data_IF_062267862375
#
_entry.id   IF_062267862375
#
_cell.length_a   1.000
_cell.length_b   1.000
_cell.length_c   1.000
_cell.angle_alpha   90.00
_cell.angle_beta   90.00
_cell.angle_gamma   90.00
#
_symmetry.space_group_name_H-M   'P 1'
#
loop_
_entity.id
_entity.type
_entity.pdbx_description
1 polymer ?
2 non-polymer ?
3 non-polymer ?
4 non-polymer ?
5 water ?
#
# COMPACT_ATOMS: atom_id res chain seq x y z
N UNK A 1 13.82 -8.65 -7.64
CA UNK A 1 14.30 -7.67 -6.62
C UNK A 1 14.38 -8.34 -5.28
N UNK A 2 15.24 -7.81 -4.40
CA UNK A 2 15.29 -8.26 -3.01
C UNK A 2 13.95 -7.82 -2.37
N UNK A 3 13.44 -8.68 -1.55
CA UNK A 3 12.18 -8.47 -0.84
C UNK A 3 12.42 -8.85 0.62
N UNK A 4 11.57 -8.31 1.49
CA UNK A 4 11.63 -8.59 2.91
C UNK A 4 12.66 -7.80 3.68
N UNK A 5 13.19 -6.76 3.09
CA UNK A 5 14.15 -5.87 3.75
C UNK A 5 13.53 -4.49 3.91
N UNK A 6 13.64 -3.93 5.09
CA UNK A 6 12.99 -2.63 5.37
C UNK A 6 13.89 -1.76 6.21
N UNK A 7 13.90 -0.47 5.88
CA UNK A 7 14.63 0.51 6.69
C UNK A 7 13.65 1.25 7.60
N UNK A 8 13.80 0.99 8.88
CA UNK A 8 13.02 1.61 9.94
C UNK A 8 13.77 2.83 10.44
N UNK A 9 13.05 3.75 11.10
CA UNK A 9 13.79 4.77 11.86
C UNK A 9 14.64 4.08 12.90
N UNK A 10 15.75 4.75 13.25
CA UNK A 10 16.68 4.20 14.27
C UNK A 10 16.03 4.09 15.65
N UNK A 11 16.45 3.08 16.39
CA UNK A 11 16.18 2.96 17.82
C UNK A 11 14.68 2.98 18.15
N UNK A 12 13.92 2.33 17.30
CA UNK A 12 12.45 2.35 17.35
C UNK A 12 11.90 0.96 17.70
N UNK A 13 11.01 0.91 18.69
CA UNK A 13 10.34 -0.32 19.05
C UNK A 13 9.36 -0.63 17.95
N UNK A 14 9.29 -1.89 17.56
CA UNK A 14 8.41 -2.36 16.53
C UNK A 14 7.89 -3.74 16.87
N UNK A 15 6.72 -4.04 16.35
CA UNK A 15 6.13 -5.34 16.50
C UNK A 15 6.35 -6.18 15.27
N UNK A 16 6.57 -7.48 15.47
CA UNK A 16 6.66 -8.43 14.38
C UNK A 16 5.78 -9.65 14.71
N UNK A 17 4.91 -9.99 13.79
CA UNK A 17 3.94 -11.09 13.99
C UNK A 17 3.91 -11.94 12.74
N UNK A 18 3.86 -13.24 12.91
CA UNK A 18 3.84 -14.17 11.81
C UNK A 18 2.64 -15.14 11.90
N UNK A 19 2.07 -15.41 10.74
CA UNK A 19 0.92 -16.31 10.58
C UNK A 19 1.32 -17.41 9.59
N UNK A 20 0.75 -18.60 9.74
CA UNK A 20 1.06 -19.71 8.83
C UNK A 20 -0.16 -20.22 8.13
N UNK A 21 0.02 -20.54 6.85
CA UNK A 21 -1.04 -21.10 5.99
C UNK A 21 -0.39 -22.06 4.98
N UNK A 22 0.03 -23.23 5.48
CA UNK A 22 0.71 -24.17 4.65
C UNK A 22 0.76 -25.53 5.32
N UNK A 23 0.87 -26.57 4.51
CA UNK A 23 1.14 -27.91 5.11
C UNK A 23 2.57 -27.99 5.66
N UNK A 24 3.47 -27.15 5.18
CA UNK A 24 4.87 -27.14 5.63
C UNK A 24 5.10 -26.38 6.90
N UNK A 25 6.03 -26.85 7.70
CA UNK A 25 6.43 -26.15 8.92
C UNK A 25 7.24 -24.94 8.51
N UNK A 26 6.82 -23.75 8.94
CA UNK A 26 7.47 -22.51 8.57
C UNK A 26 8.50 -22.10 9.62
N UNK A 27 9.66 -21.63 9.17
CA UNK A 27 10.65 -20.97 10.03
C UNK A 27 10.83 -19.56 9.57
N UNK A 28 10.46 -18.60 10.41
CA UNK A 28 10.62 -17.18 10.11
C UNK A 28 11.80 -16.64 10.93
N UNK A 29 12.79 -16.09 10.26
CA UNK A 29 13.98 -15.51 10.88
C UNK A 29 13.87 -13.99 10.75
N UNK A 30 14.02 -13.30 11.87
CA UNK A 30 14.00 -11.83 11.89
C UNK A 30 15.38 -11.29 12.23
N UNK A 31 15.97 -10.49 11.37
CA UNK A 31 17.30 -9.91 11.61
C UNK A 31 17.16 -8.44 11.76
N UNK A 32 17.87 -7.90 12.72
CA UNK A 32 18.01 -6.48 12.91
C UNK A 32 19.52 -6.13 12.80
N UNK A 33 19.84 -5.22 11.87
CA UNK A 33 21.25 -4.85 11.60
C UNK A 33 22.13 -6.08 11.51
N UNK A 34 21.63 -7.02 10.71
CA UNK A 34 22.37 -8.24 10.30
C UNK A 34 22.64 -9.23 11.40
N UNK A 35 21.84 -9.19 12.47
CA UNK A 35 21.89 -10.22 13.51
C UNK A 35 20.51 -10.79 13.71
N UNK A 36 20.39 -12.14 13.80
CA UNK A 36 19.12 -12.73 14.11
C UNK A 36 18.68 -12.38 15.53
N UNK A 37 17.47 -11.85 15.65
CA UNK A 37 16.95 -11.45 16.93
C UNK A 37 15.62 -12.13 17.30
N UNK A 38 15.01 -12.84 16.37
CA UNK A 38 13.83 -13.69 16.67
C UNK A 38 13.69 -14.75 15.65
N UNK A 39 13.16 -15.88 16.09
CA UNK A 39 12.83 -16.99 15.23
C UNK A 39 11.48 -17.54 15.63
N UNK A 40 10.60 -17.68 14.62
CA UNK A 40 9.32 -18.24 14.85
C UNK A 40 9.18 -19.50 14.02
N UNK A 41 8.75 -20.59 14.67
CA UNK A 41 8.63 -21.87 14.00
C UNK A 41 7.24 -22.40 14.29
N UNK A 42 6.51 -22.78 13.27
CA UNK A 42 5.19 -23.32 13.46
C UNK A 42 4.55 -23.82 12.23
N UNK A 43 3.36 -24.39 12.39
CA UNK A 43 2.62 -24.95 11.29
C UNK A 43 1.12 -24.73 11.50
N UNK A 44 0.44 -24.30 10.43
CA UNK A 44 -0.98 -24.13 10.40
C UNK A 44 -1.45 -24.00 8.99
N UNK A 45 -2.61 -24.56 8.68
CA UNK A 45 -3.30 -24.23 7.43
C UNK A 45 -4.50 -23.30 7.70
N UNK A 46 -4.57 -22.68 8.88
CA UNK A 46 -5.69 -21.80 9.22
C UNK A 46 -5.26 -20.51 9.92
N UNK A 47 -4.14 -19.94 9.49
CA UNK A 47 -3.71 -18.60 9.88
C UNK A 47 -3.35 -18.46 11.34
N UNK A 48 -2.92 -19.56 11.94
CA UNK A 48 -2.47 -19.47 13.34
C UNK A 48 -1.26 -18.56 13.47
N UNK A 49 -1.21 -17.80 14.56
CA UNK A 49 -0.10 -16.99 14.87
C UNK A 49 1.03 -17.90 15.34
N UNK A 50 2.13 -17.88 14.64
CA UNK A 50 3.29 -18.71 14.99
C UNK A 50 4.36 -17.89 15.74
N UNK A 51 4.17 -16.59 15.86
CA UNK A 51 4.96 -15.79 16.78
C UNK A 51 4.56 -14.34 16.79
N UNK A 52 4.81 -13.64 17.88
CA UNK A 52 4.63 -12.19 17.93
C UNK A 52 5.59 -11.65 18.99
N UNK A 53 6.42 -10.70 18.59
CA UNK A 53 7.42 -10.16 19.47
C UNK A 53 7.55 -8.68 19.29
N UNK A 54 8.08 -8.03 20.33
CA UNK A 54 8.48 -6.62 20.26
C UNK A 54 10.01 -6.51 20.24
N UNK A 55 10.51 -5.82 19.26
CA UNK A 55 11.93 -5.65 18.99
C UNK A 55 12.31 -4.19 18.84
N UNK A 56 13.61 -3.92 18.82
CA UNK A 56 14.13 -2.56 18.60
C UNK A 56 15.00 -2.49 17.34
N UNK A 57 14.78 -1.48 16.51
CA UNK A 57 15.43 -1.39 15.22
C UNK A 57 16.89 -1.00 15.32
N UNK A 58 17.33 -0.58 16.49
CA UNK A 58 18.79 -0.36 16.70
C UNK A 58 19.31 0.86 16.00
N UNK A 59 20.64 1.02 16.01
CA UNK A 59 21.20 2.16 15.34
C UNK A 59 20.96 2.27 13.85
N UNK A 60 21.01 1.14 13.15
CA UNK A 60 20.98 1.11 11.73
C UNK A 60 19.61 1.03 11.10
N UNK A 61 18.62 0.60 11.91
CA UNK A 61 17.25 0.52 11.45
C UNK A 61 16.96 -0.60 10.45
N UNK A 62 17.92 -1.46 10.14
CA UNK A 62 17.73 -2.48 9.10
C UNK A 62 17.03 -3.71 9.62
N UNK A 63 15.85 -4.00 9.05
CA UNK A 63 15.10 -5.17 9.45
C UNK A 63 14.93 -6.08 8.24
N UNK A 64 15.28 -7.36 8.37
CA UNK A 64 15.12 -8.30 7.32
C UNK A 64 14.35 -9.51 7.79
N UNK A 65 13.44 -9.98 6.94
CA UNK A 65 12.67 -11.22 7.13
C UNK A 65 13.09 -12.28 6.15
N UNK A 66 13.38 -13.47 6.63
CA UNK A 66 13.65 -14.61 5.81
C UNK A 66 12.73 -15.73 6.24
N UNK A 67 12.29 -16.52 5.28
CA UNK A 67 11.40 -17.62 5.58
C UNK A 67 11.91 -18.89 4.92
N UNK A 68 11.95 -20.00 5.67
CA UNK A 68 12.32 -21.28 5.06
C UNK A 68 11.41 -22.39 5.52
N UNK A 69 11.35 -23.42 4.68
CA UNK A 69 10.53 -24.59 4.96
C UNK A 69 11.48 -25.76 4.60
N UNK A 70 11.74 -26.59 5.58
CA UNK A 70 12.65 -27.73 5.38
C UNK A 70 14.02 -27.32 4.87
N UNK A 71 14.51 -26.22 5.44
CA UNK A 71 15.77 -25.67 4.97
C UNK A 71 15.79 -24.96 3.60
N UNK A 72 14.67 -24.94 2.84
CA UNK A 72 14.61 -24.27 1.56
C UNK A 72 14.02 -22.88 1.73
N UNK A 73 14.68 -21.90 1.14
CA UNK A 73 14.21 -20.51 1.27
C UNK A 73 12.95 -20.32 0.45
N UNK A 74 11.93 -19.74 1.07
CA UNK A 74 10.71 -19.41 0.35
C UNK A 74 10.92 -18.13 -0.46
N UNK A 75 10.15 -17.98 -1.52
CA UNK A 75 10.15 -16.79 -2.34
C UNK A 75 9.31 -15.72 -1.64
N UNK A 76 9.87 -14.52 -1.52
CA UNK A 76 9.19 -13.47 -0.73
C UNK A 76 8.58 -12.40 -1.61
N UNK A 77 7.51 -11.82 -1.11
CA UNK A 77 6.95 -10.56 -1.64
C UNK A 77 6.73 -9.59 -0.50
N UNK A 78 6.94 -8.31 -0.74
CA UNK A 78 6.85 -7.35 0.38
C UNK A 78 6.59 -5.94 -0.10
N UNK A 79 6.12 -5.11 0.85
CA UNK A 79 5.98 -3.68 0.64
C UNK A 79 5.88 -3.01 1.99
N UNK A 80 6.03 -1.70 2.01
CA UNK A 80 5.76 -0.92 3.23
C UNK A 80 4.69 0.07 2.87
N UNK A 81 3.73 0.24 3.78
CA UNK A 81 2.66 1.22 3.63
C UNK A 81 2.64 2.13 4.87
N UNK A 82 2.40 3.42 4.63
CA UNK A 82 2.37 4.41 5.70
C UNK A 82 1.03 5.12 5.64
N UNK A 83 0.33 5.13 6.74
CA UNK A 83 -0.99 5.80 6.85
C UNK A 83 -0.82 7.06 7.73
N UNK A 84 -1.51 8.12 7.30
CA UNK A 84 -1.51 9.42 8.04
C UNK A 84 -0.12 9.96 8.27
N UNK A 85 0.81 9.57 7.38
CA UNK A 85 2.21 9.98 7.43
C UNK A 85 2.93 9.59 8.72
N UNK A 86 2.43 8.56 9.39
CA UNK A 86 2.95 8.21 10.71
C UNK A 86 2.84 6.75 11.10
N UNK A 87 1.79 6.06 10.68
CA UNK A 87 1.56 4.69 11.07
C UNK A 87 2.09 3.78 10.01
N UNK A 88 3.06 2.92 10.39
CA UNK A 88 3.80 2.13 9.40
C UNK A 88 3.53 0.61 9.50
N UNK A 89 3.37 0.00 8.32
CA UNK A 89 3.28 -1.44 8.19
C UNK A 89 4.29 -1.94 7.16
N UNK A 90 5.13 -2.87 7.56
CA UNK A 90 6.03 -3.57 6.64
C UNK A 90 5.48 -5.00 6.52
N UNK A 91 5.22 -5.41 5.30
CA UNK A 91 4.38 -6.56 5.02
C UNK A 91 5.17 -7.56 4.18
N UNK A 92 5.10 -8.82 4.55
CA UNK A 92 5.80 -9.91 3.82
C UNK A 92 4.86 -11.07 3.59
N UNK A 93 4.82 -11.57 2.37
CA UNK A 93 4.25 -12.86 2.05
C UNK A 93 5.36 -13.78 1.58
N UNK A 94 5.06 -15.07 1.61
CA UNK A 94 6.09 -16.04 1.22
C UNK A 94 5.43 -17.26 0.59
N UNK A 95 6.16 -17.90 -0.32
CA UNK A 95 5.66 -19.02 -1.10
C UNK A 95 6.69 -20.14 -0.99
N UNK A 96 6.22 -21.25 -0.45
CA UNK A 96 7.06 -22.42 -0.22
C UNK A 96 6.95 -23.49 -1.31
N UNK A 97 6.09 -23.24 -2.27
CA UNK A 97 5.77 -24.23 -3.32
C UNK A 97 5.47 -23.49 -4.60
N UNK A 98 4.49 -23.93 -5.38
CA UNK A 98 4.24 -23.42 -6.71
C UNK A 98 2.78 -23.08 -6.94
N UNK A 99 1.94 -23.17 -5.92
CA UNK A 99 0.53 -22.64 -6.10
C UNK A 99 0.44 -21.09 -6.10
N UNK A 100 1.47 -20.41 -5.63
CA UNK A 100 1.57 -18.98 -5.66
C UNK A 100 0.43 -18.25 -4.93
N UNK A 101 0.06 -18.76 -3.77
CA UNK A 101 -0.82 -18.01 -2.88
C UNK A 101 -0.08 -17.01 -2.00
N UNK A 102 1.24 -17.18 -1.85
CA UNK A 102 2.09 -16.24 -1.08
C UNK A 102 1.68 -16.02 0.33
N UNK A 103 0.90 -16.95 0.93
CA UNK A 103 0.45 -16.80 2.29
C UNK A 103 1.04 -17.85 3.23
N UNK A 104 2.06 -18.58 2.78
CA UNK A 104 2.46 -19.75 3.52
C UNK A 104 3.03 -19.39 4.87
N UNK A 105 3.85 -18.35 4.90
CA UNK A 105 4.08 -17.55 6.13
C UNK A 105 3.82 -16.09 5.74
N UNK A 106 3.01 -15.41 6.55
CA UNK A 106 2.69 -14.01 6.37
C UNK A 106 3.25 -13.26 7.57
N UNK A 107 3.99 -12.21 7.32
CA UNK A 107 4.65 -11.47 8.39
C UNK A 107 4.27 -10.01 8.35
N UNK A 108 3.87 -9.46 9.49
CA UNK A 108 3.44 -8.07 9.64
C UNK A 108 4.33 -7.43 10.66
N UNK A 109 4.98 -6.35 10.25
CA UNK A 109 5.82 -5.51 11.10
C UNK A 109 5.05 -4.17 11.27
N UNK A 110 4.86 -3.73 12.51
CA UNK A 110 4.15 -2.46 12.75
C UNK A 110 4.92 -1.56 13.71
N UNK A 111 4.89 -0.28 13.40
CA UNK A 111 5.41 0.74 14.30
C UNK A 111 4.68 2.06 14.02
N UNK A 112 4.67 3.03 14.97
CA UNK A 112 5.22 2.93 16.30
C UNK A 112 4.35 2.12 17.26
N UNK A 113 4.97 1.77 18.38
CA UNK A 113 4.27 1.10 19.48
C UNK A 113 4.12 2.06 20.66
N UNK A 114 3.35 1.62 21.64
CA UNK A 114 3.19 2.38 22.87
C UNK A 114 2.03 3.34 22.91
N UNK B 1 -13.28 11.13 4.75
CA UNK B 1 -13.74 9.86 4.08
C UNK B 1 -13.96 8.80 5.12
N UNK B 2 -14.85 7.85 4.79
CA UNK B 2 -15.08 6.68 5.58
C UNK B 2 -13.81 5.81 5.50
N UNK B 3 -13.42 5.29 6.64
CA UNK B 3 -12.26 4.48 6.76
C UNK B 3 -12.68 3.20 7.48
N UNK B 4 -11.90 2.15 7.28
CA UNK B 4 -12.14 0.90 7.96
C UNK B 4 -13.15 -0.04 7.31
N UNK B 5 -13.55 0.26 6.07
CA UNK B 5 -14.50 -0.55 5.30
C UNK B 5 -13.76 -1.15 4.11
N UNK B 6 -13.94 -2.45 3.90
CA UNK B 6 -13.23 -3.18 2.85
C UNK B 6 -14.19 -4.12 2.16
N UNK B 7 -14.05 -4.22 0.85
CA UNK B 7 -14.75 -5.27 0.04
C UNK B 7 -13.81 -6.43 -0.23
N UNK B 8 -14.15 -7.54 0.38
CA UNK B 8 -13.45 -8.81 0.18
C UNK B 8 -14.19 -9.61 -0.93
N UNK B 9 -13.50 -10.60 -1.53
CA UNK B 9 -14.22 -11.53 -2.37
C UNK B 9 -15.24 -12.28 -1.54
N UNK B 10 -16.39 -12.59 -2.18
CA UNK B 10 -17.49 -13.25 -1.49
C UNK B 10 -17.06 -14.60 -0.90
N UNK B 11 -17.68 -14.94 0.21
CA UNK B 11 -17.62 -16.28 0.80
C UNK B 11 -16.18 -16.78 0.99
N UNK B 12 -15.32 -15.88 1.43
CA UNK B 12 -13.88 -16.13 1.54
C UNK B 12 -13.47 -16.04 3.00
N UNK B 13 -12.70 -17.03 3.43
CA UNK B 13 -12.10 -17.02 4.76
C UNK B 13 -11.00 -15.97 4.85
N UNK B 14 -11.00 -15.25 5.98
CA UNK B 14 -10.02 -14.19 6.21
C UNK B 14 -9.63 -14.19 7.66
N UNK B 15 -8.41 -13.74 7.94
CA UNK B 15 -7.95 -13.55 9.31
C UNK B 15 -8.11 -12.09 9.72
N UNK B 16 -8.49 -11.89 10.97
CA UNK B 16 -8.52 -10.55 11.56
C UNK B 16 -7.79 -10.61 12.87
N UNK B 17 -6.81 -9.71 13.03
CA UNK B 17 -5.98 -9.66 14.24
C UNK B 17 -5.92 -8.20 14.73
N UNK B 18 -6.07 -7.99 16.04
CA UNK B 18 -6.00 -6.66 16.61
C UNK B 18 -4.92 -6.56 17.70
N UNK B 19 -4.22 -5.44 17.65
CA UNK B 19 -3.12 -5.13 18.57
C UNK B 19 -3.48 -3.85 19.32
N UNK B 20 -3.04 -3.75 20.56
CA UNK B 20 -3.25 -2.53 21.36
C UNK B 20 -1.99 -1.84 21.77
N UNK B 21 -2.05 -0.50 21.76
CA UNK B 21 -0.93 0.39 22.16
C UNK B 21 -1.46 1.64 22.76
N UNK B 22 -2.05 1.51 23.94
CA UNK B 22 -2.76 2.64 24.56
C UNK B 22 -3.01 2.35 26.04
N UNK B 23 -3.10 3.39 26.83
CA UNK B 23 -3.53 3.23 28.23
C UNK B 23 -5.01 2.85 28.33
N UNK B 24 -5.78 3.16 27.31
CA UNK B 24 -7.22 2.91 27.26
C UNK B 24 -7.56 1.52 26.83
N UNK B 25 -8.63 0.96 27.41
CA UNK B 25 -9.14 -0.32 26.95
C UNK B 25 -9.74 -0.15 25.58
N UNK B 26 -9.27 -0.93 24.63
CA UNK B 26 -9.79 -0.86 23.26
C UNK B 26 -10.90 -1.86 23.00
N UNK B 27 -11.94 -1.41 22.26
CA UNK B 27 -12.98 -2.29 21.78
C UNK B 27 -12.93 -2.26 20.29
N UNK B 28 -12.71 -3.38 19.66
CA UNK B 28 -12.74 -3.51 18.22
C UNK B 28 -13.90 -4.37 17.75
N UNK B 29 -14.82 -3.78 17.01
CA UNK B 29 -15.97 -4.46 16.47
C UNK B 29 -15.71 -4.81 15.03
N UNK B 30 -15.93 -6.08 14.65
CA UNK B 30 -15.80 -6.54 13.30
C UNK B 30 -17.18 -6.89 12.76
N UNK B 31 -17.60 -6.18 11.70
CA UNK B 31 -18.89 -6.42 11.06
C UNK B 31 -18.67 -7.03 9.69
N UNK B 32 -19.46 -8.06 9.40
CA UNK B 32 -19.49 -8.67 8.09
C UNK B 32 -20.91 -8.49 7.55
N UNK B 33 -21.00 -7.85 6.39
CA UNK B 33 -22.30 -7.54 5.76
C UNK B 33 -23.26 -6.94 6.75
N UNK B 34 -22.73 -5.94 7.48
CA UNK B 34 -23.49 -5.10 8.43
C UNK B 34 -24.00 -5.77 9.68
N UNK B 35 -23.42 -6.90 10.07
CA UNK B 35 -23.73 -7.56 11.31
C UNK B 35 -22.44 -7.82 12.07
N UNK B 36 -22.43 -7.49 13.34
CA UNK B 36 -21.26 -7.78 14.17
C UNK B 36 -21.04 -9.24 14.35
N UNK B 37 -19.84 -9.70 13.98
CA UNK B 37 -19.49 -11.09 14.05
C UNK B 37 -18.39 -11.37 15.08
N UNK B 38 -17.68 -10.36 15.51
CA UNK B 38 -16.61 -10.53 16.51
C UNK B 38 -16.37 -9.17 17.16
N UNK B 39 -16.08 -9.19 18.45
CA UNK B 39 -15.67 -8.06 19.22
C UNK B 39 -14.44 -8.44 20.03
N UNK B 40 -13.39 -7.64 19.86
CA UNK B 40 -12.16 -7.81 20.66
C UNK B 40 -12.05 -6.70 21.65
N UNK B 41 -11.78 -7.06 22.90
CA UNK B 41 -11.62 -6.09 23.98
C UNK B 41 -10.35 -6.37 24.70
N UNK B 42 -9.50 -5.38 24.85
CA UNK B 42 -8.25 -5.58 25.61
C UNK B 42 -7.49 -4.30 25.82
N UNK B 43 -6.37 -4.43 26.54
CA UNK B 43 -5.56 -3.28 26.87
C UNK B 43 -4.08 -3.64 26.92
N UNK B 44 -3.26 -2.84 26.28
CA UNK B 44 -1.80 -3.04 26.26
C UNK B 44 -1.19 -1.76 25.82
N UNK B 45 -0.01 -1.48 26.36
CA UNK B 45 0.87 -0.47 25.80
C UNK B 45 2.08 -1.06 25.07
N UNK B 46 2.04 -2.31 24.77
CA UNK B 46 3.17 -2.98 24.17
C UNK B 46 2.79 -3.96 23.10
N UNK B 47 1.75 -3.57 22.33
CA UNK B 47 1.40 -4.25 21.13
C UNK B 47 0.89 -5.65 21.34
N UNK B 48 0.31 -5.94 22.50
CA UNK B 48 -0.31 -7.23 22.72
C UNK B 48 -1.45 -7.48 21.75
N UNK B 49 -1.56 -8.72 21.33
CA UNK B 49 -2.69 -9.15 20.53
C UNK B 49 -3.91 -9.31 21.37
N UNK B 50 -4.90 -8.50 21.11
CA UNK B 50 -6.17 -8.52 21.89
C UNK B 50 -7.25 -9.35 21.22
N UNK B 51 -6.98 -9.86 20.02
CA UNK B 51 -7.84 -10.78 19.41
C UNK B 51 -7.30 -11.24 18.07
N UNK B 52 -7.62 -12.49 17.72
CA UNK B 52 -7.29 -13.01 16.39
C UNK B 52 -8.28 -14.11 16.04
N UNK B 53 -8.98 -13.97 14.91
CA UNK B 53 -10.00 -14.92 14.54
C UNK B 53 -9.99 -15.18 13.05
N UNK B 54 -10.53 -16.31 12.65
CA UNK B 54 -10.79 -16.60 11.24
C UNK B 54 -12.28 -16.45 11.02
N UNK B 55 -12.63 -15.67 10.04
CA UNK B 55 -14.02 -15.35 9.71
C UNK B 55 -14.29 -15.59 8.24
N UNK B 56 -15.55 -15.52 7.85
CA UNK B 56 -15.94 -15.65 6.46
C UNK B 56 -16.63 -14.35 5.97
N UNK B 57 -16.27 -13.88 4.80
CA UNK B 57 -16.77 -12.62 4.28
C UNK B 57 -18.21 -12.65 3.77
N UNK B 58 -18.77 -13.86 3.68
CA UNK B 58 -20.20 -13.99 3.42
C UNK B 58 -20.55 -13.58 2.02
N UNK B 59 -21.86 -13.53 1.74
CA UNK B 59 -22.25 -13.22 0.36
C UNK B 59 -21.78 -11.89 -0.21
N UNK B 60 -21.83 -10.83 0.61
CA UNK B 60 -21.60 -9.50 0.14
C UNK B 60 -20.16 -9.05 0.22
N UNK B 61 -19.37 -9.79 0.98
CA UNK B 61 -17.98 -9.48 1.12
C UNK B 61 -17.62 -8.23 1.92
N UNK B 62 -18.60 -7.56 2.54
CA UNK B 62 -18.36 -6.31 3.22
C UNK B 62 -17.82 -6.50 4.59
N UNK B 63 -16.62 -5.99 4.87
CA UNK B 63 -16.03 -6.09 6.21
C UNK B 63 -15.78 -4.67 6.72
N UNK B 64 -16.21 -4.40 7.93
CA UNK B 64 -16.03 -3.06 8.54
C UNK B 64 -15.49 -3.24 9.93
N UNK B 65 -14.48 -2.41 10.23
CA UNK B 65 -13.85 -2.31 11.54
C UNK B 65 -14.28 -1.01 12.19
N UNK B 66 -14.74 -1.11 13.45
CA UNK B 66 -14.99 0.07 14.26
C UNK B 66 -14.22 -0.07 15.57
N UNK B 67 -13.69 1.03 16.05
CA UNK B 67 -12.91 1.02 17.26
C UNK B 67 -13.42 2.09 18.21
N UNK B 68 -13.54 1.71 19.46
CA UNK B 68 -13.95 2.68 20.48
C UNK B 68 -13.26 2.43 21.78
N UNK B 69 -13.29 3.44 22.63
CA UNK B 69 -12.68 3.35 23.99
C UNK B 69 -13.78 3.90 24.88
N UNK B 70 -14.25 3.07 25.80
CA UNK B 70 -15.33 3.47 26.73
C UNK B 70 -16.53 4.11 26.03
N UNK B 71 -16.94 3.51 24.91
CA UNK B 71 -18.04 4.00 24.15
C UNK B 71 -17.80 5.20 23.25
N UNK B 72 -16.58 5.78 23.25
CA UNK B 72 -16.26 6.89 22.36
C UNK B 72 -15.51 6.38 21.12
N UNK B 73 -15.99 6.72 19.92
CA UNK B 73 -15.36 6.24 18.65
C UNK B 73 -13.96 6.83 18.48
N UNK B 74 -13.00 5.99 18.11
CA UNK B 74 -11.70 6.47 17.76
C UNK B 74 -11.69 6.92 16.32
N UNK B 75 -10.74 7.78 15.97
CA UNK B 75 -10.56 8.23 14.57
C UNK B 75 -9.75 7.17 13.83
N UNK B 76 -10.26 6.75 12.67
CA UNK B 76 -9.65 5.63 11.94
C UNK B 76 -8.88 6.09 10.74
N UNK B 77 -7.82 5.33 10.43
CA UNK B 77 -7.14 5.45 9.14
C UNK B 77 -6.97 4.03 8.55
N UNK B 78 -7.04 3.90 7.24
CA UNK B 78 -7.00 2.56 6.65
C UNK B 78 -6.59 2.56 5.18
N UNK B 79 -6.17 1.38 4.72
CA UNK B 79 -5.93 1.14 3.29
C UNK B 79 -5.92 -0.35 3.05
N UNK B 80 -5.95 -0.73 1.79
CA UNK B 80 -5.77 -2.14 1.38
C UNK B 80 -4.59 -2.20 0.46
N UNK B 81 -3.74 -3.21 0.65
CA UNK B 81 -2.57 -3.41 -0.23
C UNK B 81 -2.60 -4.86 -0.71
N UNK B 82 -2.28 -5.06 -1.98
CA UNK B 82 -2.28 -6.37 -2.58
C UNK B 82 -0.88 -6.64 -3.16
N UNK B 83 -0.27 -7.75 -2.76
CA UNK B 83 1.04 -8.16 -3.22
C UNK B 83 0.89 -9.36 -4.17
N UNK B 84 1.63 -9.32 -5.27
CA UNK B 84 1.64 -10.38 -6.27
C UNK B 84 0.25 -10.70 -6.82
N UNK B 85 -0.60 -9.70 -6.81
CA UNK B 85 -1.98 -9.78 -7.30
C UNK B 85 -2.79 -10.86 -6.61
N UNK B 86 -2.37 -11.22 -5.39
CA UNK B 86 -2.94 -12.39 -4.71
C UNK B 86 -3.02 -12.25 -3.20
N UNK B 87 -2.02 -11.70 -2.57
CA UNK B 87 -1.96 -11.64 -1.10
C UNK B 87 -2.47 -10.27 -0.64
N UNK B 88 -3.52 -10.28 0.14
CA UNK B 88 -4.24 -9.07 0.50
C UNK B 88 -4.10 -8.74 1.97
N UNK B 89 -3.85 -7.46 2.23
CA UNK B 89 -3.87 -6.91 3.58
C UNK B 89 -4.82 -5.73 3.63
N UNK B 90 -5.74 -5.76 4.56
CA UNK B 90 -6.59 -4.59 4.87
C UNK B 90 -6.15 -4.12 6.24
N UNK B 91 -5.75 -2.84 6.30
CA UNK B 91 -5.01 -2.31 7.43
C UNK B 91 -5.79 -1.16 8.07
N UNK B 92 -5.89 -1.18 9.41
CA UNK B 92 -6.57 -0.11 10.15
C UNK B 92 -5.74 0.36 11.31
N UNK B 93 -5.60 1.67 11.42
CA UNK B 93 -5.06 2.31 12.66
C UNK B 93 -6.14 3.16 13.27
N UNK B 94 -5.93 3.49 14.52
CA UNK B 94 -6.97 4.28 15.24
C UNK B 94 -6.29 5.15 16.29
N UNK B 95 -6.92 6.31 16.53
CA UNK B 95 -6.43 7.26 17.52
C UNK B 95 -7.55 7.58 18.52
N UNK B 96 -7.26 7.37 19.80
CA UNK B 96 -8.21 7.54 20.89
C UNK B 96 -8.04 8.87 21.64
N UNK B 97 -6.98 9.60 21.30
CA UNK B 97 -6.61 10.77 22.07
C UNK B 97 -6.00 11.85 21.15
N UNK B 98 -4.93 12.49 21.60
CA UNK B 98 -4.41 13.67 20.99
C UNK B 98 -2.99 13.57 20.46
N UNK B 99 -2.29 12.47 20.76
CA UNK B 99 -0.87 12.43 20.34
C UNK B 99 -0.73 12.01 18.87
N UNK B 100 -1.79 11.48 18.25
CA UNK B 100 -1.75 11.17 16.81
C UNK B 100 -0.68 10.14 16.43
N UNK B 101 -0.52 9.13 17.29
CA UNK B 101 0.29 7.99 16.89
C UNK B 101 -0.52 6.97 16.07
N UNK B 102 -1.85 7.03 16.14
CA UNK B 102 -2.74 6.16 15.32
C UNK B 102 -2.51 4.65 15.51
N UNK B 103 -1.93 4.28 16.65
CA UNK B 103 -1.63 2.86 16.92
C UNK B 103 -2.41 2.32 18.09
N UNK B 104 -3.40 3.09 18.56
CA UNK B 104 -4.01 2.74 19.84
C UNK B 104 -4.73 1.37 19.80
N UNK B 105 -5.42 1.13 18.70
CA UNK B 105 -5.74 -0.22 18.25
C UNK B 105 -5.32 -0.28 16.79
N UNK B 106 -4.61 -1.34 16.45
CA UNK B 106 -4.19 -1.58 15.10
C UNK B 106 -4.83 -2.88 14.67
N UNK B 107 -5.42 -2.91 13.50
CA UNK B 107 -6.11 -4.10 13.00
C UNK B 107 -5.58 -4.53 11.64
N UNK B 108 -5.25 -5.81 11.50
CA UNK B 108 -4.75 -6.38 10.25
C UNK B 108 -5.72 -7.49 9.83
N UNK B 109 -6.28 -7.31 8.62
CA UNK B 109 -7.09 -8.35 8.00
C UNK B 109 -6.24 -8.95 6.85
N UNK B 110 -6.12 -10.29 6.78
CA UNK B 110 -5.37 -10.91 5.71
C UNK B 110 -6.17 -12.04 5.06
N UNK B 111 -5.99 -12.15 3.74
CA UNK B 111 -6.51 -13.27 2.95
C UNK B 111 -5.67 -13.40 1.72
N UNK B 112 -5.68 -14.55 1.02
CA UNK B 112 -6.37 -15.76 1.40
C UNK B 112 -5.73 -16.51 2.51
N UNK B 113 -6.47 -17.48 3.04
CA UNK B 113 -5.91 -18.41 4.03
C UNK B 113 -5.71 -19.80 3.37
N UNK B 114 -5.08 -20.69 4.11
CA UNK B 114 -4.97 -22.07 3.70
C UNK B 114 -3.72 -22.42 2.90
N UNK C 1 8.59 -13.81 -7.48
CA UNK C 1 7.14 -13.82 -7.82
C UNK C 1 6.93 -13.05 -9.10
N UNK C 2 5.87 -13.37 -9.82
CA UNK C 2 5.45 -12.56 -10.98
C UNK C 2 5.01 -11.21 -10.42
N UNK C 3 5.39 -10.16 -11.14
CA UNK C 3 5.10 -8.81 -10.78
C UNK C 3 4.52 -8.13 -12.01
N UNK C 4 3.81 -7.06 -11.82
CA UNK C 4 3.26 -6.28 -12.92
C UNK C 4 1.96 -6.79 -13.49
N UNK C 5 1.30 -7.69 -12.78
CA UNK C 5 0.03 -8.31 -13.22
C UNK C 5 -1.05 -7.88 -12.24
N UNK C 6 -2.17 -7.39 -12.76
CA UNK C 6 -3.23 -6.90 -11.89
C UNK C 6 -4.61 -7.29 -12.36
N UNK C 7 -5.49 -7.67 -11.45
CA UNK C 7 -6.89 -7.92 -11.78
C UNK C 7 -7.71 -6.71 -11.51
N UNK C 8 -8.30 -6.20 -12.58
CA UNK C 8 -9.23 -5.10 -12.55
C UNK C 8 -10.65 -5.66 -12.64
N UNK C 9 -11.65 -4.86 -12.20
CA UNK C 9 -13.02 -5.26 -12.51
C UNK C 9 -13.19 -5.36 -14.03
N UNK C 10 -14.03 -6.32 -14.42
CA UNK C 10 -14.34 -6.49 -15.87
C UNK C 10 -14.85 -5.23 -16.51
N UNK C 11 -14.43 -5.04 -17.76
CA UNK C 11 -14.99 -4.04 -18.67
C UNK C 11 -14.99 -2.63 -18.07
N UNK C 12 -13.84 -2.30 -17.45
CA UNK C 12 -13.67 -1.05 -16.74
C UNK C 12 -12.63 -0.19 -17.40
N UNK C 13 -12.95 1.09 -17.57
CA UNK C 13 -12.02 2.10 -18.05
C UNK C 13 -10.99 2.39 -16.98
N UNK C 14 -9.74 2.49 -17.40
CA UNK C 14 -8.61 2.77 -16.51
C UNK C 14 -7.59 3.62 -17.19
N UNK C 15 -6.85 4.37 -16.41
CA UNK C 15 -5.74 5.15 -16.91
C UNK C 15 -4.41 4.44 -16.72
N UNK C 16 -3.52 4.57 -17.70
CA UNK C 16 -2.14 4.06 -17.56
C UNK C 16 -1.20 5.16 -17.97
N UNK C 17 -0.21 5.43 -17.12
CA UNK C 17 0.77 6.50 -17.34
C UNK C 17 2.15 5.94 -17.03
N UNK C 18 3.12 6.21 -17.92
CA UNK C 18 4.49 5.75 -17.73
C UNK C 18 5.47 6.94 -17.67
N UNK C 19 6.43 6.85 -16.76
CA UNK C 19 7.46 7.83 -16.52
C UNK C 19 8.79 7.15 -16.76
N UNK C 20 9.79 7.89 -17.24
CA UNK C 20 11.11 7.37 -17.41
C UNK C 20 12.18 8.09 -16.58
N UNK C 21 13.12 7.32 -16.03
CA UNK C 21 14.26 7.82 -15.26
C UNK C 21 15.46 6.92 -15.49
N UNK C 22 16.04 7.01 -16.66
CA UNK C 22 17.12 6.14 -17.05
C UNK C 22 17.80 6.67 -18.29
N UNK C 23 19.11 6.36 -18.43
CA UNK C 23 19.78 6.68 -19.71
C UNK C 23 19.29 5.78 -20.85
N UNK C 24 18.69 4.63 -20.53
CA UNK C 24 18.21 3.66 -21.51
C UNK C 24 16.84 4.01 -22.02
N UNK C 25 16.61 3.75 -23.29
CA UNK C 25 15.25 3.97 -23.87
C UNK C 25 14.36 2.87 -23.37
N UNK C 26 13.27 3.27 -22.74
CA UNK C 26 12.31 2.31 -22.16
C UNK C 26 11.18 1.97 -23.13
N UNK C 27 10.83 0.70 -23.20
CA UNK C 27 9.65 0.21 -23.94
C UNK C 27 8.70 -0.45 -22.96
N UNK C 28 7.54 0.17 -22.77
CA UNK C 28 6.52 -0.35 -21.89
C UNK C 28 5.39 -0.96 -22.71
N UNK C 29 5.12 -2.24 -22.47
CA UNK C 29 4.08 -2.98 -23.14
C UNK C 29 2.92 -3.16 -22.16
N UNK C 30 1.71 -2.78 -22.57
CA UNK C 30 0.49 -2.93 -21.77
C UNK C 30 -0.35 -4.01 -22.42
N UNK C 31 -0.64 -5.07 -21.69
CA UNK C 31 -1.48 -6.14 -22.22
C UNK C 31 -2.76 -6.22 -21.44
N UNK C 32 -3.86 -6.37 -22.17
CA UNK C 32 -5.16 -6.59 -21.57
C UNK C 32 -5.58 -8.01 -22.01
N UNK C 33 -5.89 -8.87 -21.04
CA UNK C 33 -6.26 -10.26 -21.29
C UNK C 33 -5.34 -10.92 -22.30
N UNK C 34 -4.04 -10.74 -22.04
CA UNK C 34 -2.96 -11.38 -22.77
C UNK C 34 -2.76 -10.89 -24.20
N UNK C 35 -3.26 -9.71 -24.53
CA UNK C 35 -3.00 -9.11 -25.81
C UNK C 35 -2.48 -7.68 -25.60
N UNK C 36 -1.42 -7.34 -26.33
CA UNK C 36 -0.90 -5.97 -26.31
C UNK C 36 -1.94 -4.96 -26.82
N UNK C 37 -2.20 -3.95 -26.01
CA UNK C 37 -3.11 -2.86 -26.36
C UNK C 37 -2.46 -1.47 -26.41
N UNK C 38 -1.26 -1.36 -25.87
CA UNK C 38 -0.53 -0.09 -25.91
C UNK C 38 0.92 -0.38 -25.73
N UNK C 39 1.75 0.44 -26.39
CA UNK C 39 3.21 0.39 -26.25
C UNK C 39 3.71 1.82 -26.13
N UNK C 40 4.45 2.07 -25.06
CA UNK C 40 5.04 3.40 -24.83
C UNK C 40 6.55 3.29 -24.94
N UNK C 41 7.16 4.17 -25.77
CA UNK C 41 8.60 4.14 -25.97
C UNK C 41 9.12 5.54 -25.73
N UNK C 42 10.10 5.67 -24.86
CA UNK C 42 10.69 6.99 -24.60
C UNK C 42 11.90 6.94 -23.73
N UNK C 43 12.53 8.10 -23.57
CA UNK C 43 13.70 8.21 -22.70
C UNK C 43 13.66 9.51 -21.95
N UNK C 44 14.06 9.46 -20.70
CA UNK C 44 14.20 10.62 -19.85
C UNK C 44 14.97 10.23 -18.61
N UNK C 45 15.75 11.18 -18.09
CA UNK C 45 16.34 11.02 -16.76
C UNK C 45 15.71 11.99 -15.76
N UNK C 46 14.57 12.58 -16.12
CA UNK C 46 13.90 13.53 -15.25
C UNK C 46 12.41 13.35 -15.22
N UNK C 47 11.98 12.07 -15.24
CA UNK C 47 10.62 11.72 -14.94
C UNK C 47 9.64 12.16 -15.98
N UNK C 48 10.08 12.34 -17.21
CA UNK C 48 9.13 12.71 -18.27
C UNK C 48 8.10 11.60 -18.42
N UNK C 49 6.89 12.02 -18.74
CA UNK C 49 5.84 11.07 -19.12
C UNK C 49 6.09 10.58 -20.53
N UNK C 50 6.23 9.29 -20.69
CA UNK C 50 6.51 8.68 -22.00
C UNK C 50 5.26 8.07 -22.63
N UNK C 51 4.19 8.08 -21.83
CA UNK C 51 2.89 7.66 -22.36
C UNK C 51 1.79 7.82 -21.34
N UNK C 52 0.59 8.10 -21.80
CA UNK C 52 -0.57 8.14 -20.96
C UNK C 52 -1.78 7.85 -21.83
N UNK C 53 -2.54 6.85 -21.46
CA UNK C 53 -3.70 6.44 -22.23
C UNK C 53 -4.84 6.02 -21.34
N UNK C 54 -6.04 6.04 -21.88
CA UNK C 54 -7.21 5.44 -21.25
C UNK C 54 -7.53 4.19 -22.01
N UNK C 55 -7.74 3.10 -21.27
CA UNK C 55 -7.93 1.76 -21.83
C UNK C 55 -9.08 1.07 -21.10
N UNK C 56 -9.50 -0.08 -21.63
CA UNK C 56 -10.56 -0.86 -21.02
C UNK C 56 -10.06 -2.22 -20.63
N UNK C 57 -10.45 -2.71 -19.46
CA UNK C 57 -9.93 -3.97 -18.94
C UNK C 57 -10.49 -5.26 -19.54
N UNK C 58 -11.54 -5.08 -20.34
CA UNK C 58 -12.10 -6.19 -21.10
C UNK C 58 -12.84 -7.18 -20.24
N UNK C 59 -13.23 -8.28 -20.86
CA UNK C 59 -14.01 -9.26 -20.12
C UNK C 59 -13.34 -9.92 -18.93
N UNK C 60 -12.06 -10.21 -19.05
CA UNK C 60 -11.31 -10.89 -18.04
C UNK C 60 -10.62 -10.05 -17.00
N UNK C 61 -10.55 -8.75 -17.26
CA UNK C 61 -10.00 -7.77 -16.30
C UNK C 61 -8.49 -7.86 -16.08
N UNK C 62 -7.79 -8.71 -16.83
CA UNK C 62 -6.34 -8.88 -16.61
C UNK C 62 -5.51 -7.81 -17.30
N UNK C 63 -4.71 -7.10 -16.50
CA UNK C 63 -3.82 -6.08 -17.05
C UNK C 63 -2.40 -6.43 -16.67
N UNK C 64 -1.50 -6.46 -17.63
CA UNK C 64 -0.12 -6.81 -17.37
C UNK C 64 0.79 -5.75 -17.97
N UNK C 65 1.81 -5.39 -17.21
CA UNK C 65 2.86 -4.45 -17.65
C UNK C 65 4.16 -5.22 -17.82
N UNK C 66 4.81 -5.00 -18.98
CA UNK C 66 6.14 -5.50 -19.22
C UNK C 66 7.05 -4.35 -19.64
N UNK C 67 8.31 -4.37 -19.21
CA UNK C 67 9.21 -3.29 -19.56
C UNK C 67 10.49 -3.90 -20.12
N UNK C 68 10.97 -3.32 -21.22
CA UNK C 68 12.30 -3.76 -21.73
C UNK C 68 13.13 -2.57 -22.19
N UNK C 69 14.43 -2.80 -22.29
CA UNK C 69 15.37 -1.83 -22.77
C UNK C 69 16.26 -2.59 -23.76
N UNK C 70 16.27 -2.13 -25.00
CA UNK C 70 17.08 -2.79 -26.06
C UNK C 70 16.78 -4.30 -26.15
N UNK C 71 15.52 -4.64 -26.03
CA UNK C 71 15.10 -6.03 -26.07
C UNK C 71 15.34 -6.87 -24.81
N UNK C 72 15.97 -6.33 -23.75
CA UNK C 72 16.22 -7.06 -22.50
C UNK C 72 15.13 -6.72 -21.51
N UNK C 73 14.50 -7.75 -20.95
CA UNK C 73 13.43 -7.52 -19.96
C UNK C 73 13.99 -6.91 -18.71
N UNK C 74 13.34 -5.86 -18.23
CA UNK C 74 13.71 -5.28 -16.97
C UNK C 74 13.10 -6.11 -15.82
N UNK C 75 13.71 -6.02 -14.66
CA UNK C 75 13.17 -6.65 -13.46
C UNK C 75 12.07 -5.72 -12.91
N UNK C 76 10.93 -6.30 -12.53
CA UNK C 76 9.81 -5.50 -12.09
C UNK C 76 9.52 -5.63 -10.60
N UNK C 77 9.00 -4.55 -10.03
CA UNK C 77 8.39 -4.59 -8.70
C UNK C 77 7.01 -3.95 -8.78
N UNK C 78 6.06 -4.45 -7.98
CA UNK C 78 4.70 -3.92 -8.10
C UNK C 78 3.90 -4.12 -6.85
N UNK C 79 2.78 -3.36 -6.76
CA UNK C 79 1.76 -3.62 -5.75
C UNK C 79 0.49 -2.86 -6.16
N UNK C 80 -0.64 -3.17 -5.54
CA UNK C 80 -1.84 -2.41 -5.72
C UNK C 80 -2.25 -1.87 -4.38
N UNK C 81 -2.67 -0.62 -4.36
CA UNK C 81 -3.20 -0.01 -3.15
C UNK C 81 -4.58 0.55 -3.42
N UNK C 82 -5.45 0.42 -2.45
CA UNK C 82 -6.84 0.90 -2.55
C UNK C 82 -7.11 1.84 -1.42
N UNK C 83 -7.59 3.05 -1.74
CA UNK C 83 -7.93 4.03 -0.74
C UNK C 83 -9.44 4.20 -0.67
N UNK C 84 -9.94 4.34 0.55
CA UNK C 84 -11.37 4.52 0.83
C UNK C 84 -12.24 3.46 0.19
N UNK C 85 -11.65 2.26 0.06
CA UNK C 85 -12.28 1.12 -0.54
C UNK C 85 -12.81 1.34 -1.96
N UNK C 86 -12.28 2.33 -2.64
CA UNK C 86 -12.85 2.83 -3.91
C UNK C 86 -11.79 3.21 -4.94
N UNK C 87 -10.71 3.85 -4.51
CA UNK C 87 -9.76 4.48 -5.42
C UNK C 87 -8.57 3.57 -5.54
N UNK C 88 -8.30 3.10 -6.74
CA UNK C 88 -7.32 2.06 -6.98
C UNK C 88 -6.09 2.59 -7.71
N UNK C 89 -4.93 2.20 -7.23
CA UNK C 89 -3.68 2.41 -7.88
C UNK C 89 -2.91 1.11 -8.02
N UNK C 90 -2.53 0.76 -9.25
CA UNK C 90 -1.68 -0.38 -9.54
C UNK C 90 -0.32 0.20 -10.01
N UNK C 91 0.72 -0.18 -9.30
CA UNK C 91 2.03 0.53 -9.34
C UNK C 91 3.09 -0.43 -9.78
N UNK C 92 3.94 0.02 -10.72
CA UNK C 92 5.03 -0.80 -11.20
C UNK C 92 6.32 0.04 -11.24
N UNK C 93 7.39 -0.52 -10.73
CA UNK C 93 8.75 -0.02 -10.96
C UNK C 93 9.51 -1.04 -11.75
N UNK C 94 10.61 -0.60 -12.36
CA UNK C 94 11.42 -1.48 -13.15
C UNK C 94 12.89 -1.09 -13.10
N UNK C 95 13.76 -2.09 -13.19
CA UNK C 95 15.19 -1.90 -13.13
C UNK C 95 15.85 -2.51 -14.36
N UNK C 96 16.62 -1.68 -15.04
CA UNK C 96 17.27 -2.08 -16.31
C UNK C 96 18.74 -2.38 -16.17
N UNK C 97 19.28 -2.19 -14.96
CA UNK C 97 20.73 -2.28 -14.78
C UNK C 97 21.04 -2.71 -13.34
N UNK C 98 22.03 -2.08 -12.72
CA UNK C 98 22.62 -2.60 -11.48
C UNK C 98 22.44 -1.70 -10.24
N UNK C 99 21.99 -0.47 -10.42
CA UNK C 99 21.85 0.41 -9.28
C UNK C 99 20.62 0.15 -8.38
N UNK C 100 19.66 -0.62 -8.87
CA UNK C 100 18.47 -0.96 -8.07
C UNK C 100 17.70 0.24 -7.54
N UNK C 101 17.53 1.24 -8.42
CA UNK C 101 16.59 2.35 -8.08
C UNK C 101 15.14 2.00 -8.44
N UNK C 102 14.95 1.00 -9.28
CA UNK C 102 13.63 0.55 -9.73
C UNK C 102 12.73 1.66 -10.29
N UNK C 103 13.33 2.75 -10.77
CA UNK C 103 12.55 3.87 -11.32
C UNK C 103 12.73 4.05 -12.81
N UNK C 104 13.42 3.10 -13.43
CA UNK C 104 13.91 3.32 -14.81
C UNK C 104 12.72 3.56 -15.76
N UNK C 105 11.70 2.72 -15.60
CA UNK C 105 10.34 3.07 -16.04
C UNK C 105 9.44 2.85 -14.82
N UNK C 106 8.58 3.80 -14.56
CA UNK C 106 7.59 3.76 -13.50
C UNK C 106 6.24 3.83 -14.15
N UNK C 107 5.34 2.88 -13.82
CA UNK C 107 4.00 2.85 -14.44
C UNK C 107 2.92 2.92 -13.37
N UNK C 108 1.97 3.82 -13.56
CA UNK C 108 0.81 3.97 -12.67
C UNK C 108 -0.45 3.70 -13.44
N UNK C 109 -1.24 2.82 -12.89
CA UNK C 109 -2.57 2.46 -13.42
C UNK C 109 -3.59 2.96 -12.38
N UNK C 110 -4.57 3.73 -12.81
CA UNK C 110 -5.58 4.28 -11.88
C UNK C 110 -7.01 4.03 -12.38
N UNK C 111 -7.88 3.71 -11.42
CA UNK C 111 -9.33 3.57 -11.70
C UNK C 111 -10.06 3.72 -10.40
N UNK C 112 -11.35 4.03 -10.41
CA UNK C 112 -12.13 4.38 -11.59
C UNK C 112 -11.85 5.74 -12.18
N UNK C 113 -12.38 5.94 -13.38
CA UNK C 113 -12.36 7.23 -14.07
C UNK C 113 -13.72 7.87 -14.01
N UNK C 114 -13.79 9.10 -14.47
CA UNK C 114 -15.08 9.75 -14.66
C UNK C 114 -15.57 10.55 -13.47
N UNK D 1 -8.35 11.97 10.36
CA UNK D 1 -6.88 12.24 10.32
C UNK D 1 -6.58 13.21 9.21
N UNK D 2 -5.46 13.92 9.36
CA UNK D 2 -4.97 14.76 8.29
C UNK D 2 -4.55 13.82 7.16
N UNK D 3 -4.82 14.26 5.94
CA UNK D 3 -4.47 13.48 4.73
C UNK D 3 -3.76 14.43 3.75
N UNK D 4 -3.00 13.86 2.84
CA UNK D 4 -2.31 14.59 1.82
C UNK D 4 -1.03 15.27 2.25
N UNK D 5 -0.49 14.88 3.39
CA UNK D 5 0.79 15.37 3.91
C UNK D 5 1.80 14.23 3.93
N UNK D 6 3.00 14.46 3.38
CA UNK D 6 4.01 13.41 3.31
C UNK D 6 5.40 13.96 3.70
N UNK D 7 6.14 13.21 4.46
CA UNK D 7 7.52 13.53 4.79
C UNK D 7 8.46 12.81 3.83
N UNK D 8 9.16 13.59 3.01
CA UNK D 8 10.17 13.08 2.07
C UNK D 8 11.55 13.29 2.66
N UNK D 9 12.55 12.56 2.19
CA UNK D 9 13.94 12.92 2.49
C UNK D 9 14.26 14.33 2.04
N UNK D 10 15.11 15.03 2.80
CA UNK D 10 15.47 16.41 2.52
C UNK D 10 16.13 16.55 1.16
N UNK D 11 15.91 17.70 0.53
CA UNK D 11 16.64 18.12 -0.69
C UNK D 11 16.62 17.01 -1.75
N UNK D 12 15.43 16.42 -1.96
CA UNK D 12 15.23 15.27 -2.88
C UNK D 12 14.27 15.68 -3.98
N UNK D 13 14.69 15.45 -5.21
CA UNK D 13 13.83 15.64 -6.35
C UNK D 13 12.70 14.63 -6.33
N UNK D 14 11.50 15.11 -6.65
CA UNK D 14 10.34 14.23 -6.75
C UNK D 14 9.45 14.68 -7.89
N UNK D 15 8.67 13.74 -8.44
CA UNK D 15 7.66 14.05 -9.41
C UNK D 15 6.30 14.23 -8.79
N UNK D 16 5.49 15.14 -9.31
CA UNK D 16 4.10 15.27 -8.93
C UNK D 16 3.26 15.35 -10.19
N UNK D 17 2.23 14.54 -10.27
CA UNK D 17 1.37 14.45 -11.46
C UNK D 17 -0.05 14.41 -10.99
N UNK D 18 -0.91 15.21 -11.61
CA UNK D 18 -2.33 15.26 -11.26
C UNK D 18 -3.20 14.93 -12.45
N UNK D 19 -4.26 14.16 -12.17
CA UNK D 19 -5.27 13.75 -13.14
C UNK D 19 -6.62 14.27 -12.67
N UNK D 20 -7.50 14.63 -13.62
CA UNK D 20 -8.84 15.08 -13.26
C UNK D 20 -9.94 14.15 -13.78
N UNK D 21 -10.95 13.96 -12.93
CA UNK D 21 -12.10 13.14 -13.27
C UNK D 21 -13.34 13.74 -12.61
N UNK D 22 -13.75 14.90 -13.12
CA UNK D 22 -14.85 15.61 -12.51
C UNK D 22 -15.40 16.65 -13.45
N UNK D 23 -16.69 17.00 -13.26
CA UNK D 23 -17.23 18.15 -13.99
C UNK D 23 -16.63 19.48 -13.57
N UNK D 24 -16.17 19.54 -12.32
CA UNK D 24 -15.64 20.73 -11.72
C UNK D 24 -14.20 20.98 -12.08
N UNK D 25 -13.85 22.25 -12.24
CA UNK D 25 -12.46 22.63 -12.47
C UNK D 25 -11.65 22.47 -11.18
N UNK D 26 -10.58 21.68 -11.27
CA UNK D 26 -9.78 21.31 -10.08
C UNK D 26 -8.60 22.22 -9.95
N UNK D 27 -8.35 22.70 -8.74
CA UNK D 27 -7.15 23.49 -8.41
C UNK D 27 -6.37 22.70 -7.38
N UNK D 28 -5.20 22.25 -7.80
CA UNK D 28 -4.31 21.42 -6.95
C UNK D 28 -3.18 22.33 -6.53
N UNK D 29 -3.04 22.52 -5.22
CA UNK D 29 -1.97 23.32 -4.63
C UNK D 29 -0.93 22.34 -4.08
N UNK D 30 0.31 22.51 -4.48
CA UNK D 30 1.40 21.74 -3.94
C UNK D 30 2.24 22.67 -3.05
N UNK D 31 2.35 22.32 -1.78
CA UNK D 31 3.19 23.09 -0.87
C UNK D 31 4.37 22.25 -0.47
N UNK D 32 5.53 22.88 -0.50
CA UNK D 32 6.74 22.30 0.00
C UNK D 32 7.18 23.16 1.20
N UNK D 33 7.38 22.54 2.35
CA UNK D 33 7.73 23.26 3.57
C UNK D 33 6.88 24.50 3.80
N UNK D 34 5.59 24.29 3.65
CA UNK D 34 4.56 25.25 3.97
C UNK D 34 4.45 26.46 3.06
N UNK D 35 5.02 26.34 1.86
CA UNK D 35 4.90 27.38 0.84
C UNK D 35 4.46 26.75 -0.45
N UNK D 36 3.51 27.43 -1.11
CA UNK D 36 3.06 26.95 -2.42
C UNK D 36 4.18 27.02 -3.44
N UNK D 37 4.46 25.89 -4.07
CA UNK D 37 5.47 25.83 -5.15
C UNK D 37 4.92 25.44 -6.51
N UNK D 38 3.68 24.97 -6.56
CA UNK D 38 3.06 24.61 -7.86
C UNK D 38 1.57 24.62 -7.69
N UNK D 39 0.88 25.05 -8.74
CA UNK D 39 -0.56 25.05 -8.79
C UNK D 39 -0.94 24.49 -10.12
N UNK D 40 -1.75 23.46 -10.08
CA UNK D 40 -2.28 22.84 -11.27
C UNK D 40 -3.74 23.15 -11.32
N UNK D 41 -4.21 23.71 -12.47
CA UNK D 41 -5.61 24.02 -12.65
C UNK D 41 -6.09 23.39 -13.94
N UNK D 42 -7.11 22.57 -13.88
CA UNK D 42 -7.62 22.00 -15.07
C UNK D 42 -8.91 21.28 -14.86
N UNK D 43 -9.45 20.77 -15.95
CA UNK D 43 -10.74 20.09 -15.93
C UNK D 43 -10.82 19.00 -16.97
N UNK D 44 -11.33 17.86 -16.55
CA UNK D 44 -11.55 16.69 -17.38
C UNK D 44 -12.46 15.74 -16.66
N UNK D 45 -13.31 15.03 -17.40
CA UNK D 45 -14.03 13.87 -16.88
C UNK D 45 -13.43 12.54 -17.41
N UNK D 46 -12.22 12.56 -17.98
CA UNK D 46 -11.63 11.37 -18.56
C UNK D 46 -10.14 11.26 -18.32
N UNK D 47 -9.75 11.66 -17.11
CA UNK D 47 -8.39 11.38 -16.60
C UNK D 47 -7.29 12.14 -17.29
N UNK D 48 -7.63 13.28 -17.84
CA UNK D 48 -6.56 14.11 -18.41
C UNK D 48 -5.56 14.54 -17.33
N UNK D 49 -4.30 14.58 -17.74
CA UNK D 49 -3.26 15.12 -16.90
C UNK D 49 -3.41 16.60 -16.85
N UNK D 50 -3.60 17.15 -15.67
CA UNK D 50 -3.71 18.62 -15.46
C UNK D 50 -2.43 19.25 -14.92
N UNK D 51 -1.43 18.43 -14.61
CA UNK D 51 -0.10 18.95 -14.34
C UNK D 51 0.88 17.84 -14.11
N UNK D 52 2.13 18.07 -14.44
CA UNK D 52 3.20 17.18 -14.04
C UNK D 52 4.46 17.99 -13.95
N UNK D 53 5.11 17.94 -12.81
CA UNK D 53 6.26 18.77 -12.55
C UNK D 53 7.28 17.99 -11.72
N UNK D 54 8.54 18.40 -11.83
CA UNK D 54 9.57 17.95 -10.93
C UNK D 54 9.83 19.06 -9.95
N UNK D 55 9.85 18.70 -8.66
CA UNK D 55 10.08 19.61 -7.56
C UNK D 55 11.15 19.09 -6.65
N UNK D 56 11.53 19.93 -5.68
CA UNK D 56 12.52 19.54 -4.71
C UNK D 56 11.92 19.69 -3.31
N UNK D 57 12.14 18.68 -2.47
CA UNK D 57 11.54 18.65 -1.17
C UNK D 57 12.15 19.63 -0.14
N UNK D 58 13.29 20.21 -0.49
CA UNK D 58 13.85 21.30 0.33
C UNK D 58 14.36 20.83 1.64
N UNK D 59 14.69 21.81 2.52
CA UNK D 59 15.36 21.40 3.76
C UNK D 59 14.55 20.50 4.71
N UNK D 60 13.25 20.78 4.79
CA UNK D 60 12.37 20.09 5.69
C UNK D 60 11.71 18.83 5.18
N UNK D 61 11.66 18.68 3.86
CA UNK D 61 11.05 17.50 3.29
C UNK D 61 9.53 17.42 3.34
N UNK D 62 8.88 18.48 3.79
CA UNK D 62 7.42 18.39 3.91
C UNK D 62 6.73 18.69 2.61
N UNK D 63 5.85 17.78 2.14
CA UNK D 63 5.06 17.98 0.94
C UNK D 63 3.60 17.83 1.27
N UNK D 64 2.79 18.83 0.93
CA UNK D 64 1.37 18.79 1.21
C UNK D 64 0.61 19.07 -0.05
N UNK D 65 -0.44 18.29 -0.27
CA UNK D 65 -1.38 18.47 -1.39
C UNK D 65 -2.68 18.97 -0.86
N UNK D 66 -3.23 20.01 -1.49
CA UNK D 66 -4.55 20.52 -1.18
C UNK D 66 -5.30 20.64 -2.50
N UNK D 67 -6.61 20.38 -2.49
CA UNK D 67 -7.41 20.42 -3.70
C UNK D 67 -8.67 21.23 -3.44
N UNK D 68 -9.00 22.15 -4.35
CA UNK D 68 -10.28 22.85 -4.22
C UNK D 68 -10.99 22.95 -5.53
N UNK D 69 -12.29 23.16 -5.45
CA UNK D 69 -13.15 23.31 -6.63
C UNK D 69 -14.07 24.47 -6.31
N UNK D 70 -14.05 25.48 -7.17
CA UNK D 70 -14.90 26.68 -6.96
C UNK D 70 -14.55 27.30 -5.57
N UNK D 71 -13.29 27.28 -5.13
CA UNK D 71 -12.93 27.80 -3.80
C UNK D 71 -13.31 26.93 -2.58
N UNK D 72 -14.00 25.80 -2.77
CA UNK D 72 -14.38 24.86 -1.68
C UNK D 72 -13.33 23.75 -1.61
N UNK D 73 -12.78 23.51 -0.42
CA UNK D 73 -11.80 22.40 -0.20
C UNK D 73 -12.45 21.04 -0.41
N UNK D 74 -11.79 20.19 -1.21
CA UNK D 74 -12.19 18.84 -1.38
C UNK D 74 -11.70 17.98 -0.21
N UNK D 75 -12.45 16.94 0.08
CA UNK D 75 -12.06 15.97 1.10
C UNK D 75 -10.96 15.05 0.49
N UNK D 76 -9.91 14.80 1.26
CA UNK D 76 -8.75 14.02 0.75
C UNK D 76 -8.61 12.66 1.38
N UNK D 77 -8.10 11.73 0.58
CA UNK D 77 -7.63 10.44 1.10
C UNK D 77 -6.21 10.21 0.60
N UNK D 78 -5.36 9.55 1.40
CA UNK D 78 -3.96 9.38 0.99
C UNK D 78 -3.28 8.23 1.68
N UNK D 79 -2.15 7.82 1.10
CA UNK D 79 -1.24 6.87 1.70
C UNK D 79 0.07 6.91 0.97
N UNK D 80 1.10 6.33 1.56
CA UNK D 80 2.39 6.17 0.93
C UNK D 80 2.72 4.70 0.86
N UNK D 81 3.27 4.28 -0.26
CA UNK D 81 3.76 2.91 -0.42
C UNK D 81 5.19 2.92 -0.90
N UNK D 82 5.95 1.96 -0.38
CA UNK D 82 7.37 1.79 -0.70
C UNK D 82 7.58 0.42 -1.23
N UNK D 83 8.16 0.31 -2.43
CA UNK D 83 8.49 -0.97 -3.05
C UNK D 83 9.99 -1.19 -3.05
N UNK D 84 10.39 -2.42 -2.77
CA UNK D 84 11.82 -2.83 -2.75
C UNK D 84 12.65 -1.94 -1.83
N UNK D 85 12.01 -1.41 -0.78
CA UNK D 85 12.65 -0.54 0.20
C UNK D 85 13.32 0.70 -0.40
N UNK D 86 12.86 1.12 -1.57
CA UNK D 86 13.56 2.15 -2.37
C UNK D 86 12.63 3.05 -3.16
N UNK D 87 11.60 2.49 -3.79
CA UNK D 87 10.79 3.21 -4.73
C UNK D 87 9.53 3.67 -4.06
N UNK D 88 9.36 4.97 -3.99
CA UNK D 88 8.28 5.59 -3.20
C UNK D 88 7.16 6.18 -4.04
N UNK D 89 5.94 5.94 -3.60
CA UNK D 89 4.74 6.57 -4.14
C UNK D 89 3.92 7.19 -3.04
N UNK D 90 3.61 8.48 -3.16
CA UNK D 90 2.67 9.16 -2.26
C UNK D 90 1.43 9.46 -3.07
N UNK D 91 0.28 8.99 -2.58
CA UNK D 91 -0.95 8.91 -3.37
C UNK D 91 -2.07 9.68 -2.72
N UNK D 92 -2.79 10.48 -3.51
CA UNK D 92 -3.88 11.30 -2.99
C UNK D 92 -5.07 11.17 -3.91
N UNK D 93 -6.24 10.97 -3.31
CA UNK D 93 -7.51 11.13 -4.00
C UNK D 93 -8.28 12.24 -3.35
N UNK D 94 -9.20 12.82 -4.12
CA UNK D 94 -9.99 13.93 -3.59
C UNK D 94 -11.42 13.85 -4.07
N UNK D 95 -12.32 14.31 -3.21
CA UNK D 95 -13.75 14.28 -3.50
C UNK D 95 -14.31 15.68 -3.36
N UNK D 96 -14.93 16.14 -4.42
CA UNK D 96 -15.51 17.52 -4.48
C UNK D 96 -17.02 17.55 -4.26
N UNK D 97 -17.64 16.38 -4.15
CA UNK D 97 -19.10 16.32 -4.07
C UNK D 97 -19.54 15.18 -3.15
N UNK D 98 -20.60 14.46 -3.55
CA UNK D 98 -21.27 13.47 -2.69
C UNK D 98 -21.18 12.02 -3.20
N UNK D 99 -20.65 11.79 -4.42
CA UNK D 99 -20.59 10.40 -4.93
C UNK D 99 -19.45 9.53 -4.37
N UNK D 100 -18.51 10.14 -3.68
CA UNK D 100 -17.44 9.42 -3.01
C UNK D 100 -16.62 8.51 -3.93
N UNK D 101 -16.29 9.02 -5.14
CA UNK D 101 -15.38 8.25 -5.99
C UNK D 101 -13.90 8.58 -5.69
N UNK D 102 -13.68 9.71 -5.03
CA UNK D 102 -12.37 10.18 -4.63
C UNK D 102 -11.41 10.29 -5.77
N UNK D 103 -11.91 10.39 -7.01
CA UNK D 103 -11.05 10.48 -8.15
C UNK D 103 -11.11 11.86 -8.83
N UNK D 104 -11.75 12.84 -8.17
CA UNK D 104 -12.04 14.11 -8.87
C UNK D 104 -10.78 14.85 -9.27
N UNK D 105 -9.80 14.86 -8.35
CA UNK D 105 -8.40 15.10 -8.69
C UNK D 105 -7.63 13.96 -8.02
N UNK D 106 -6.77 13.32 -8.79
CA UNK D 106 -5.91 12.25 -8.32
C UNK D 106 -4.50 12.75 -8.44
N UNK D 107 -3.71 12.60 -7.39
CA UNK D 107 -2.36 13.11 -7.42
C UNK D 107 -1.39 11.94 -7.05
N UNK D 108 -0.37 11.77 -7.89
CA UNK D 108 0.69 10.80 -7.65
C UNK D 108 2.02 11.51 -7.50
N UNK D 109 2.70 11.27 -6.40
CA UNK D 109 4.03 11.78 -6.11
C UNK D 109 4.97 10.60 -6.19
N UNK D 110 6.06 10.70 -6.92
CA UNK D 110 7.06 9.60 -7.00
C UNK D 110 8.50 10.04 -6.81
N UNK D 111 9.29 9.19 -6.15
CA UNK D 111 10.71 9.42 -5.98
C UNK D 111 11.35 8.09 -5.69
N UNK D 112 12.63 7.90 -5.92
CA UNK D 112 13.57 8.89 -6.44
C UNK D 112 13.41 9.02 -7.94
N UNK D 113 14.04 10.06 -8.48
CA UNK D 113 14.12 10.29 -9.90
C UNK D 113 15.54 10.04 -10.39
N UNK D 114 15.70 10.04 -11.72
CA UNK D 114 17.03 9.98 -12.32
C UNK D 114 17.52 8.62 -12.61
#
# INVERSE_FOLDING_TARGET
>A
ATQGVFTLPANTQFGVTAFANSAGTQTVNVQVNNETVATFTGQSTNNAIIGSKVLNSGGGGKVQILVSVNGRSSDLVSAQVILANELNFALVGSEDSTDNDYNDAVVVINWPLG
>B
ATQGVFTLPANTQFGVTAFANSAGTQTVNVQVNNETVATFTGQSTNNAIIGSKVLNSGGGGKVQILVSVNGRSSDLVSAQVILANELNFALVGSEDSTDNDYNDAVVVINWPLG
>C
ATQGVFTLPANTQFGVTAFANSAGTQTVNVQVNNETVATFTGQSTNNAIIGSKVLNSGGGGKVQILVSVNGRSSDLVSAQVILANELNFALVGSEDSTDNDYNDAVVVINWPLG
>D
ATQGVFTLPANTQFGVTAFANSAGTQTVNVQVNNETVATFTGQSTNNAIIGSKVLNSGGGGKVQILVSVNGRSSDLVSAQVILANELNFALVGSEDSTDNDYNDAVVVINWPLG
#
